data_IF_713175492185
#
_entry.id   IF_713175492185
#
_cell.length_a   1.000
_cell.length_b   1.000
_cell.length_c   1.000
_cell.angle_alpha   90.00
_cell.angle_beta   90.00
_cell.angle_gamma   90.00
#
_symmetry.space_group_name_H-M   'P 1'
#
loop_
_entity.id
_entity.type
_entity.pdbx_description
1 polymer ?
#
# COMPACT_ATOMS: atom_id res chain seq x y z
N UNK A 1 12.16 -2.72 5.70
CA UNK A 1 11.11 -1.33 6.21
C UNK A 1 11.78 -1.24 7.46
N UNK A 2 12.07 0.19 8.19
CA UNK A 2 12.71 0.06 9.07
C UNK A 2 11.57 0.07 10.16
N UNK A 3 11.73 0.11 11.63
CA UNK A 3 10.96 -0.21 12.40
C UNK A 3 9.67 1.01 12.68
N UNK A 4 9.93 2.17 12.56
CA UNK A 4 9.13 3.31 12.65
C UNK A 4 7.86 2.77 11.65
N UNK A 5 8.49 2.50 10.52
CA UNK A 5 7.39 2.20 9.51
C UNK A 5 6.36 1.02 9.82
N UNK A 6 6.96 -0.02 10.10
CA UNK A 6 6.73 -0.85 10.24
C UNK A 6 5.56 -0.87 11.67
N UNK A 7 5.59 0.47 12.45
CA UNK A 7 4.33 0.77 13.58
C UNK A 7 3.79 1.31 12.40
N UNK A 8 3.40 2.49 11.36
CA UNK A 8 3.00 2.85 10.81
C UNK A 8 1.97 1.98 9.98
N UNK A 9 2.61 0.89 9.55
CA UNK A 9 1.64 -0.12 8.90
C UNK A 9 0.69 -0.90 9.61
N UNK A 10 1.38 -1.05 10.97
CA UNK A 10 0.15 -1.83 11.91
C UNK A 10 -0.96 -1.32 12.18
N UNK A 11 -0.48 -0.29 12.45
CA UNK A 11 -1.62 1.22 12.99
C UNK A 11 -2.78 1.22 11.46
N UNK A 12 -2.16 1.44 10.65
CA UNK A 12 -2.76 1.38 9.42
C UNK A 12 -4.07 0.49 9.16
N UNK A 13 -3.58 -1.14 8.96
CA UNK A 13 -4.07 -1.80 9.13
C UNK A 13 -4.99 -1.97 10.27
N UNK A 14 -5.16 -1.80 11.38
CA UNK A 14 -5.99 -1.55 12.08
C UNK A 14 -7.08 -0.60 12.04
N UNK A 15 -6.85 0.12 12.11
CA UNK A 15 -7.44 1.49 11.19
C UNK A 15 -8.75 1.19 10.46
N UNK A 16 -7.98 0.77 8.74
CA UNK A 16 -8.40 0.59 8.17
C UNK A 16 -9.64 -1.03 8.07
N UNK A 17 -8.88 -1.67 8.83
CA UNK A 17 -9.94 -2.97 9.32
C UNK A 17 -11.28 -2.44 9.91
N UNK A 18 -10.88 -1.14 10.99
CA UNK A 18 -12.65 -1.21 11.98
C UNK A 18 -13.15 -0.44 10.93
N UNK A 19 -12.66 0.39 9.93
CA UNK A 19 -13.57 0.93 8.83
C UNK A 19 -14.34 0.51 7.69
N UNK A 20 -15.07 -0.66 8.15
CA UNK A 20 -15.90 -1.85 6.95
C UNK A 20 -14.53 -1.63 6.01
N UNK A 21 -13.33 -2.42 6.05
CA UNK A 21 -12.56 -2.87 5.13
C UNK A 21 -11.92 -3.97 5.26
N UNK A 22 -11.59 -4.63 3.93
CA UNK A 22 -10.85 -5.74 4.12
C UNK A 22 -9.50 -4.88 3.66
N UNK A 23 -8.43 -5.30 4.62
CA UNK A 23 -6.92 -5.14 3.83
C UNK A 23 -6.17 -6.20 4.60
N UNK A 24 -4.82 -6.51 3.22
CA UNK A 24 -3.83 -7.57 3.25
C UNK A 24 -2.76 -7.11 2.87
N UNK A 25 -1.55 -7.32 3.79
CA UNK A 25 0.02 -6.80 3.12
C UNK A 25 0.41 -7.71 2.20
N UNK A 26 1.07 -6.77 0.93
CA UNK A 26 1.76 -7.34 -0.05
C UNK A 26 3.17 -7.78 0.35
N UNK A 27 3.57 -8.98 0.02
CA UNK A 27 4.81 -9.54 -0.15
C UNK A 27 5.50 -9.41 -1.59
N UNK A 28 6.10 -8.21 -1.83
CA UNK A 28 7.18 -8.20 -2.84
C UNK A 28 8.40 -8.20 -3.25
N UNK A 29 8.77 -8.89 -4.35
CA UNK A 29 10.12 -9.30 -4.61
C UNK A 29 10.35 -10.90 -4.38
N UNK A 30 11.74 -11.02 -4.35
CA UNK A 30 12.21 -13.05 -3.81
C UNK A 30 12.39 -12.69 -2.80
N UNK A 31 12.24 -14.06 -2.02
CA UNK A 31 12.81 -14.39 -0.97
C UNK A 31 13.69 -15.62 -1.18
N UNK A 32 14.69 -15.64 -0.25
CA UNK A 32 15.98 -16.25 -0.37
C UNK A 32 15.21 -17.73 0.63
N UNK A 33 15.55 -19.13 -0.17
CA UNK A 33 15.29 -20.02 0.68
C UNK A 33 16.09 -20.48 1.20
N UNK A 34 16.19 -21.63 2.47
CA UNK A 34 17.42 -22.20 2.42
C UNK A 34 18.23 -22.92 2.05
N UNK A 35 17.94 -23.47 0.46
CA UNK A 35 18.74 -23.87 -0.04
C UNK A 35 19.55 -23.01 -0.71
N UNK A 36 19.32 -21.97 -0.69
CA UNK A 36 20.31 -20.82 -1.45
C UNK A 36 19.36 -20.62 -2.73
N UNK A 37 18.40 -20.73 -3.01
CA UNK A 37 17.90 -20.61 -4.57
C UNK A 37 16.73 -19.42 -3.60
N UNK A 38 16.11 -18.64 -5.19
CA UNK A 38 15.45 -17.61 -4.70
C UNK A 38 14.05 -17.99 -4.84
N UNK A 39 12.76 -17.44 -4.47
CA UNK A 39 11.49 -17.21 -4.29
C UNK A 39 10.88 -16.12 -5.16
N UNK A 40 10.65 -16.38 -6.29
CA UNK A 40 9.43 -14.89 -6.58
C UNK A 40 8.07 -15.19 -6.04
N UNK A 41 7.73 -13.89 -5.46
CA UNK A 41 6.30 -13.75 -5.37
C UNK A 41 5.18 -13.30 -5.87
N UNK A 42 5.67 -12.98 -7.29
CA UNK A 42 4.41 -12.92 -8.21
C UNK A 42 4.44 -11.70 -8.30
N UNK A 43 4.57 -10.74 -7.71
CA UNK A 43 3.99 -9.02 -7.37
C UNK A 43 5.49 -8.10 -8.03
N UNK A 44 4.88 -7.26 -8.76
CA UNK A 44 5.92 -6.50 -9.54
C UNK A 44 6.72 -5.53 -8.75
N UNK A 45 7.53 -5.05 -9.47
CA UNK A 45 8.78 -4.34 -8.13
C UNK A 45 7.68 -2.65 -8.11
N UNK A 46 7.70 -2.28 -7.01
CA UNK A 46 6.82 -1.18 -6.62
C UNK A 46 5.33 -1.47 -6.42
N UNK A 47 5.07 -2.80 -5.92
CA UNK A 47 3.74 -2.94 -5.42
C UNK A 47 3.73 -2.48 -4.26
N UNK A 48 2.26 -1.53 -4.30
CA UNK A 48 1.84 -1.28 -3.30
C UNK A 48 2.37 -2.18 -1.54
N UNK A 49 1.99 -1.40 -0.44
CA UNK A 49 2.51 -2.49 0.99
C UNK A 49 1.15 -2.83 1.34
N UNK A 50 0.18 -2.29 1.59
CA UNK A 50 -1.12 -3.02 1.36
C UNK A 50 -2.43 -2.91 0.16
N UNK A 51 -3.20 -3.56 0.36
CA UNK A 51 -3.93 -3.63 -0.66
C UNK A 51 -4.87 -4.12 -0.04
N UNK A 52 -6.67 -3.68 -0.32
CA UNK A 52 -7.86 -4.42 -0.06
C UNK A 52 -9.14 -4.16 -0.99
N UNK A 53 -10.46 -3.93 -0.12
CA UNK A 53 -11.22 -3.35 -0.49
C UNK A 53 -12.34 -2.71 0.36
N UNK A 54 -13.42 -2.16 -0.24
CA UNK A 54 -14.26 -1.21 0.89
C UNK A 54 -15.21 -2.80 0.51
N UNK A 55 -15.87 -2.82 1.84
CA UNK A 55 -17.24 -3.50 2.37
C UNK A 55 -18.26 -3.29 0.76
N UNK A 56 -18.61 -1.87 1.32
CA UNK A 56 -19.95 -1.21 0.80
C UNK A 56 -20.17 -1.49 -0.53
N UNK A 57 -18.63 -1.41 -1.50
CA UNK A 57 -19.13 -1.45 -2.84
C UNK A 57 -18.12 -2.38 -3.38
N UNK A 58 -17.12 -3.09 -3.00
CA UNK A 58 -16.23 -3.60 -3.46
C UNK A 58 -15.25 -3.55 -4.50
N UNK A 59 -14.89 -1.60 -4.06
CA UNK A 59 -13.89 -0.84 -4.78
C UNK A 59 -12.63 -0.78 -4.12
N UNK A 60 -11.44 -1.33 -4.92
CA UNK A 60 -10.57 -2.29 -4.48
C UNK A 60 -9.31 -0.86 -4.26
N UNK A 61 -8.42 -0.78 -2.53
CA UNK A 61 -7.88 0.56 -2.75
C UNK A 61 -6.05 -0.44 -2.31
N UNK A 62 -5.09 0.87 -2.91
CA UNK A 62 -3.72 0.34 -2.59
C UNK A 62 -2.93 1.82 -1.34
N UNK A 63 -2.42 1.07 -1.00
CA UNK A 63 -2.10 2.25 0.31
C UNK A 63 -0.30 1.87 0.40
N UNK A 64 0.58 2.99 -0.55
CA UNK A 64 2.23 2.89 0.16
C UNK A 64 2.16 3.18 1.56
N UNK A 65 3.20 2.35 2.07
CA UNK A 65 3.39 3.23 3.64
C UNK A 65 4.65 3.88 3.80
N UNK A 66 4.79 5.03 4.27
CA UNK A 66 6.01 5.79 4.69
C UNK A 66 5.96 6.37 5.85
N UNK A 67 7.10 6.79 6.28
CA UNK A 67 7.40 7.64 7.43
C UNK A 67 7.12 9.07 6.91
N UNK A 68 7.04 10.18 8.19
CA UNK A 68 6.30 11.49 7.39
C UNK A 68 7.74 11.88 6.34
N UNK A 69 8.64 11.88 6.52
CA UNK A 69 9.97 11.91 5.85
C UNK A 69 10.42 11.09 4.53
N UNK A 70 9.93 9.80 4.41
CA UNK A 70 10.13 9.06 3.53
C UNK A 70 9.51 9.84 1.85
N UNK A 71 10.28 8.90 0.76
CA UNK A 71 9.64 9.39 -0.26
C UNK A 71 9.62 8.25 -0.71
N UNK A 72 8.62 8.29 -2.07
CA UNK A 72 8.72 6.97 -2.40
C UNK A 72 9.98 6.61 -3.67
N UNK A 73 9.85 5.54 -3.78
CA UNK A 73 11.06 5.08 -5.17
C UNK A 73 10.38 5.12 -6.08
N UNK A 74 11.48 5.09 -7.15
CA UNK A 74 11.23 5.26 -9.02
C UNK A 74 10.15 4.18 -9.41
N UNK A 75 10.42 2.75 -8.43
CA UNK A 75 9.52 1.84 -9.27
C UNK A 75 8.46 1.67 -8.47
N UNK A 76 8.23 2.71 -7.63
CA UNK A 76 6.85 2.89 -6.44
C UNK A 76 6.01 3.67 -7.55
N UNK A 77 7.06 5.22 -8.00
CA UNK A 77 6.02 6.39 -8.54
C UNK A 77 5.55 5.27 -9.33
N UNK A 78 6.87 4.75 -10.89
CA UNK A 78 6.13 4.00 -11.92
C UNK A 78 4.77 2.95 -12.04
N UNK A 79 4.67 2.62 -10.88
CA UNK A 79 3.13 1.75 -10.33
C UNK A 79 2.17 2.78 -10.13
N UNK A 80 2.35 3.46 -9.22
CA UNK A 80 1.19 4.74 -9.08
C UNK A 80 0.78 5.61 -10.56
N UNK A 81 2.03 5.39 -11.42
CA UNK A 81 1.08 5.81 -12.57
C UNK A 81 0.27 5.09 -13.44
N UNK A 82 0.68 3.70 -13.11
CA UNK A 82 -0.61 2.82 -13.89
C UNK A 82 -1.75 2.68 -12.90
N UNK A 83 -1.80 3.05 -12.04
CA UNK A 83 -3.14 2.96 -10.78
C UNK A 83 -4.01 4.48 -11.15
N UNK A 84 -2.92 5.43 -11.52
CA UNK A 84 -3.71 6.75 -12.00
C UNK A 84 -4.46 6.26 -13.19
N UNK A 85 -3.73 5.70 -14.34
CA UNK A 85 -3.70 5.72 -15.58
C UNK A 85 -5.48 4.72 -15.13
N UNK A 86 -5.61 4.07 -14.30
CA UNK A 86 -6.83 3.26 -14.39
C UNK A 86 -7.88 3.56 -13.42
N UNK A 87 -7.27 4.75 -12.99
CA UNK A 87 -8.69 5.45 -11.77
C UNK A 87 -8.95 4.50 -10.53
N UNK A 88 -7.86 3.57 -10.28
CA UNK A 88 -7.94 3.17 -8.81
C UNK A 88 -7.72 3.91 -7.61
N UNK A 89 -8.59 3.95 -6.67
CA UNK A 89 -8.16 4.15 -5.49
C UNK A 89 -6.87 3.95 -4.62
N UNK A 90 -5.88 4.99 -4.60
CA UNK A 90 -4.61 4.79 -3.86
C UNK A 90 -3.64 6.05 -3.38
N UNK A 91 -2.98 5.62 -2.69
CA UNK A 91 -2.12 6.94 -2.16
C UNK A 91 -0.82 6.63 -1.47
N UNK A 92 0.17 7.12 -0.70
CA UNK A 92 0.88 7.07 0.14
C UNK A 92 0.10 8.05 1.20
N UNK A 93 0.30 6.59 2.28
CA UNK A 93 -0.33 6.68 3.51
C UNK A 93 0.58 6.97 4.71
N UNK A 94 1.00 7.99 5.35
CA UNK A 94 1.75 8.17 6.46
C UNK A 94 1.44 8.15 7.84
N UNK A 95 0.14 8.08 8.16
CA UNK A 95 -0.56 7.57 9.34
C UNK A 95 -2.05 7.17 9.05
N UNK A 96 -2.51 6.71 9.98
CA UNK A 96 -4.10 6.23 9.92
C UNK A 96 -4.69 7.07 9.18
N UNK A 97 -4.87 8.58 8.89
CA UNK A 97 -5.74 9.48 8.75
C UNK A 97 -5.31 9.73 7.34
N UNK A 98 -4.46 9.76 7.32
CA UNK A 98 -4.08 9.26 5.42
C UNK A 98 -4.68 8.28 5.00
N UNK A 99 -5.04 7.11 5.45
CA UNK A 99 -4.95 6.17 5.11
C UNK A 99 -6.82 5.84 4.85
N UNK A 100 -7.49 6.13 5.87
CA UNK A 100 -8.94 6.46 5.84
C UNK A 100 -9.06 7.55 4.86
N UNK A 101 -8.41 8.85 4.78
CA UNK A 101 -8.88 9.96 3.78
C UNK A 101 -8.92 9.35 2.82
N UNK A 102 -8.21 8.75 2.04
CA UNK A 102 -7.84 8.06 0.64
C UNK A 102 -9.21 7.11 0.25
N UNK A 103 -9.29 6.33 1.48
CA UNK A 103 -10.23 4.97 0.96
C UNK A 103 -11.75 5.87 1.37
N UNK A 104 -11.74 6.79 2.32
CA UNK A 104 -13.28 6.92 2.66
C UNK A 104 -13.90 8.10 1.70
N UNK A 105 -12.94 8.78 0.95
CA UNK A 105 -12.81 9.65 0.30
C UNK A 105 -12.57 9.31 -1.33
N UNK A 106 -12.33 8.04 -1.75
CA UNK A 106 -11.86 7.20 -2.75
C UNK A 106 -10.59 8.11 -3.51
N UNK A 107 -9.85 8.73 -3.05
CA UNK A 107 -8.52 9.69 -3.80
C UNK A 107 -7.96 8.54 -4.61
N UNK A 108 -7.60 8.72 -5.64
CA UNK A 108 -6.79 8.43 -6.90
C UNK A 108 -5.66 9.34 -6.76
N UNK A 109 -4.41 8.48 -6.21
CA UNK A 109 -2.83 9.57 -6.16
C UNK A 109 -3.15 9.85 -5.01
N UNK A 110 -3.67 10.03 -4.01
CA UNK A 110 -2.82 11.22 -2.59
C UNK A 110 -1.51 10.84 -2.35
N UNK A 111 -1.07 12.06 -1.97
CA UNK A 111 0.61 11.88 -1.69
C UNK A 111 1.49 12.02 -2.27
N UNK A 112 1.51 11.93 -3.94
CA UNK A 112 2.55 11.69 -4.70
C UNK A 112 3.55 12.91 -5.46
N UNK A 113 2.79 13.53 -4.71
CA UNK A 113 3.16 15.00 -5.26
C UNK A 113 4.24 15.66 -4.80
#
# INVERSE_FOLDING_TARGET
MNKREQEIQNDIRVAVSLDHCKVFRANVGSIRLPNGRYFQTGLPPGYPDLHGYKISNGKIFYLEIKTPTGRPRPDQIQFHNQLMADHIIHGIARSPEDALKIIDEEIVGYGFK
#
